data_IF_532590357521
#
_entry.id   IF_532590357521
#
_cell.length_a   1.000
_cell.length_b   1.000
_cell.length_c   1.000
_cell.angle_alpha   90.00
_cell.angle_beta   90.00
_cell.angle_gamma   90.00
#
_symmetry.space_group_name_H-M   'P 1'
#
loop_
_entity.id
_entity.type
_entity.pdbx_description
1 polymer ?
#
# COMPACT_ATOMS: atom_id res chain seq x y z
N UNK A 1 19.96 -21.63 3.84
CA UNK A 1 19.36 -20.74 3.37
C UNK A 1 19.19 -19.74 2.38
N UNK A 2 19.54 -18.62 3.25
CA UNK A 2 19.81 -17.30 2.78
C UNK A 2 20.63 -16.70 1.95
N UNK A 3 21.76 -17.11 1.92
CA UNK A 3 22.94 -17.05 1.06
C UNK A 3 23.03 -17.94 -0.26
N UNK A 4 22.39 -18.91 0.38
CA UNK A 4 21.86 -20.29 -1.53
C UNK A 4 20.81 -18.74 -2.12
N UNK A 5 19.85 -18.16 -1.47
CA UNK A 5 18.28 -17.32 -2.06
C UNK A 5 19.61 -16.23 -2.66
N UNK A 6 20.09 -15.71 -2.34
CA UNK A 6 21.10 -14.53 -2.59
C UNK A 6 22.36 -15.41 -3.37
N UNK A 7 22.64 -16.42 -3.78
CA UNK A 7 23.69 -17.16 -4.89
C UNK A 7 25.12 -16.12 -3.95
N UNK A 8 25.56 -16.55 -2.80
CA UNK A 8 26.71 -16.04 -2.38
C UNK A 8 27.82 -17.27 -2.48
N UNK A 9 28.76 -17.36 -3.59
CA UNK A 9 29.72 -17.92 -4.24
C UNK A 9 31.17 -17.78 -3.36
N UNK A 10 31.67 -18.89 -3.08
CA UNK A 10 33.46 -19.11 -2.32
C UNK A 10 34.25 -17.79 -3.59
N UNK A 11 34.07 -17.39 -4.99
CA UNK A 11 34.54 -16.79 -5.71
C UNK A 11 34.03 -15.78 -5.24
N UNK A 12 34.87 -14.06 -5.90
CA UNK A 12 34.30 -12.64 -6.21
C UNK A 12 33.25 -13.12 -7.39
N UNK A 13 31.59 -12.65 -6.62
CA UNK A 13 31.08 -12.70 -7.93
C UNK A 13 29.96 -11.41 -7.15
N UNK A 14 29.65 -11.01 -8.58
CA UNK A 14 28.43 -10.21 -8.72
C UNK A 14 26.92 -10.31 -8.26
N UNK A 15 26.05 -9.80 -7.41
CA UNK A 15 24.79 -10.32 -6.76
C UNK A 15 23.97 -8.79 -6.89
N UNK A 16 23.26 -9.29 -8.21
CA UNK A 16 21.79 -7.91 -8.11
C UNK A 16 21.19 -7.47 -7.03
N UNK A 17 21.42 -6.93 -6.37
CA UNK A 17 20.71 -6.22 -5.36
C UNK A 17 19.18 -7.09 -5.47
N UNK A 18 18.16 -6.54 -6.22
CA UNK A 18 16.96 -7.30 -6.72
C UNK A 18 17.19 -9.15 -6.20
N UNK A 19 17.99 -9.43 -5.90
CA UNK A 19 17.85 -10.68 -5.26
C UNK A 19 18.09 -10.67 -3.74
N UNK A 20 18.75 -10.12 -3.12
CA UNK A 20 19.23 -9.80 -2.04
C UNK A 20 18.07 -8.97 -1.34
N UNK A 21 17.10 -8.26 -1.98
CA UNK A 21 15.63 -7.70 -1.35
C UNK A 21 14.59 -8.97 -1.72
N UNK A 22 14.29 -9.63 -2.64
CA UNK A 22 13.74 -10.80 -2.56
C UNK A 22 13.91 -11.44 -1.14
N UNK A 23 15.20 -11.88 -1.42
CA UNK A 23 15.32 -13.09 -0.27
C UNK A 23 15.08 -12.50 1.31
N UNK A 24 15.04 -11.27 1.33
CA UNK A 24 14.25 -10.50 2.75
C UNK A 24 12.84 -10.49 3.00
N UNK A 25 13.00 -10.27 1.53
CA UNK A 25 11.19 -10.33 1.71
C UNK A 25 10.31 -11.69 1.80
N UNK A 26 11.14 -12.63 1.31
CA UNK A 26 10.43 -13.80 1.30
C UNK A 26 10.29 -14.68 3.09
N UNK A 27 11.63 -14.10 3.29
CA UNK A 27 11.89 -14.34 4.81
C UNK A 27 11.18 -13.48 5.79
N UNK A 28 10.62 -12.29 5.67
CA UNK A 28 10.15 -11.17 6.33
C UNK A 28 8.77 -11.79 6.45
N UNK A 29 7.71 -12.30 4.62
CA UNK A 29 6.97 -12.62 4.50
C UNK A 29 6.33 -13.89 5.38
N UNK A 30 7.16 -14.76 5.88
CA UNK A 30 6.94 -15.82 7.16
C UNK A 30 7.20 -15.30 8.44
N UNK A 31 7.74 -14.24 8.74
CA UNK A 31 8.12 -14.14 10.26
C UNK A 31 7.87 -12.74 10.27
N UNK A 32 7.69 -11.68 9.52
CA UNK A 32 7.12 -10.23 9.93
C UNK A 32 5.63 -10.35 10.38
N UNK A 33 5.00 -9.61 11.17
CA UNK A 33 3.68 -8.68 11.67
C UNK A 33 3.11 -8.10 10.54
N UNK A 34 2.14 -8.09 9.69
CA UNK A 34 1.95 -6.60 9.34
C UNK A 34 1.19 -5.56 9.50
N UNK A 35 2.10 -4.68 9.11
CA UNK A 35 1.13 -3.09 9.48
C UNK A 35 0.30 -2.35 8.23
N UNK A 36 -0.25 -1.80 8.64
CA UNK A 36 -0.61 -0.75 7.48
C UNK A 36 0.28 0.81 7.57
N UNK A 37 0.94 0.62 6.56
CA UNK A 37 2.00 2.36 6.46
C UNK A 37 1.29 3.01 5.09
N UNK A 38 0.82 3.91 5.42
CA UNK A 38 1.11 5.03 4.35
C UNK A 38 2.00 6.04 4.02
N UNK A 39 2.97 6.17 2.48
CA UNK A 39 4.09 6.54 2.65
C UNK A 39 3.74 8.14 1.76
N UNK A 40 2.86 8.09 1.14
CA UNK A 40 2.84 9.56 0.40
C UNK A 40 0.76 9.64 0.70
N UNK A 41 1.05 10.57 1.69
CA UNK A 41 -0.79 10.10 1.93
C UNK A 41 -1.44 11.25 1.15
N UNK A 42 -2.77 10.95 0.84
CA UNK A 42 -3.83 11.26 0.61
C UNK A 42 -4.63 11.60 1.64
N UNK A 43 -5.33 12.24 1.86
CA UNK A 43 -6.55 12.57 2.83
C UNK A 43 -8.04 12.45 2.43
N UNK A 44 -8.79 11.18 2.68
CA UNK A 44 -9.87 10.43 2.23
C UNK A 44 -10.90 11.12 3.54
N UNK A 45 -11.91 11.97 3.28
CA UNK A 45 -12.75 11.74 4.06
C UNK A 45 -14.29 11.31 4.19
N UNK A 46 -14.93 10.09 4.77
CA UNK A 46 -15.76 9.25 4.50
C UNK A 46 -17.29 10.65 5.11
N UNK A 47 -17.71 10.78 3.97
CA UNK A 47 -18.54 11.91 4.41
C UNK A 47 -20.28 11.39 5.46
N UNK A 48 -20.33 10.26 5.31
CA UNK A 48 -21.59 9.43 5.88
C UNK A 48 -21.02 8.37 6.79
N UNK A 49 -19.74 8.66 7.25
CA UNK A 49 -19.83 7.92 8.58
C UNK A 49 -19.82 9.16 9.42
N UNK A 50 -20.91 8.87 10.84
CA UNK A 50 -21.11 9.84 12.02
C UNK A 50 -19.39 10.61 12.81
N UNK A 51 -19.42 11.65 12.68
CA UNK A 51 -18.98 12.62 13.10
C UNK A 51 -17.93 12.13 14.89
N UNK A 52 -16.51 12.24 15.23
CA UNK A 52 -16.75 11.93 15.98
C UNK A 52 -16.73 10.28 16.78
N UNK A 53 -17.16 9.74 15.76
CA UNK A 53 -17.33 7.91 16.05
C UNK A 53 -15.80 7.26 15.34
N UNK A 54 -15.47 6.69 16.43
CA UNK A 54 -14.43 5.75 15.86
C UNK A 54 -14.96 4.52 16.62
N UNK A 55 -14.01 3.37 14.91
CA UNK A 55 -14.78 1.98 15.63
C UNK A 55 -13.29 0.78 15.37
N UNK A 56 -12.93 -0.03 16.68
CA UNK A 56 -12.15 -0.80 16.13
C UNK A 56 -12.13 -2.01 15.50
N UNK A 57 -11.50 -2.12 14.30
CA UNK A 57 -11.44 -2.62 13.42
C UNK A 57 -10.61 -4.44 13.55
N UNK A 58 -10.84 -6.17 13.20
CA UNK A 58 -9.63 -6.71 13.57
C UNK A 58 -9.11 -6.99 12.30
N UNK A 59 -7.37 -7.08 12.24
CA UNK A 59 -6.63 -7.27 11.10
C UNK A 59 -5.93 -7.92 11.40
N UNK A 60 -5.85 -9.37 10.98
CA UNK A 60 -4.44 -10.20 11.04
C UNK A 60 -2.70 -9.85 10.75
N UNK A 61 -2.41 -10.06 11.79
CA UNK A 61 -1.07 -10.06 11.22
C UNK A 61 -0.01 -10.94 10.46
N UNK A 62 -0.88 -12.00 10.06
CA UNK A 62 -0.13 -12.89 8.56
C UNK A 62 -1.56 -13.28 8.08
N UNK A 63 -1.31 -13.48 6.95
CA UNK A 63 -1.84 -13.83 5.43
C UNK A 63 -2.35 -15.06 5.94
N UNK A 64 -3.63 -15.47 5.32
CA UNK A 64 -4.35 -16.95 5.62
C UNK A 64 -3.52 -18.08 5.06
N UNK A 65 -2.38 -18.13 4.07
CA UNK A 65 -1.39 -19.46 4.07
C UNK A 65 -0.47 -19.25 4.82
N UNK A 66 -0.07 -18.47 5.92
CA UNK A 66 0.57 -18.94 6.91
C UNK A 66 0.23 -19.29 7.86
N UNK A 67 0.85 -20.57 8.63
CA UNK A 67 0.03 -20.90 9.96
C UNK A 67 0.42 -20.42 10.99
N UNK A 68 0.08 -19.20 11.37
CA UNK A 68 0.36 -18.16 12.84
C UNK A 68 -0.50 -16.94 12.33
N UNK A 69 -1.07 -17.39 14.19
CA UNK A 69 -2.51 -16.72 14.65
C UNK A 69 -2.19 -15.20 14.88
N UNK A 70 -3.18 -14.39 15.07
CA UNK A 70 -2.98 -13.02 16.07
C UNK A 70 -3.54 -12.21 15.53
N UNK A 71 -3.76 -11.22 15.35
CA UNK A 71 -4.48 -10.20 15.05
C UNK A 71 -4.82 -8.84 15.75
N UNK A 72 -4.82 -7.67 15.39
CA UNK A 72 -4.71 -6.20 16.15
C UNK A 72 -5.88 -5.47 15.83
N UNK A 73 -6.13 -4.81 16.49
CA UNK A 73 -7.20 -3.54 16.59
C UNK A 73 -6.44 -2.85 15.83
N UNK A 74 -7.41 -1.99 14.83
CA UNK A 74 -7.30 -1.26 13.84
C UNK A 74 -8.45 -0.18 13.81
N UNK A 75 -8.07 1.42 14.16
CA UNK A 75 -8.94 1.74 14.70
C UNK A 75 -9.35 2.60 13.36
N UNK A 76 -10.86 2.60 13.13
CA UNK A 76 -11.49 3.20 12.18
C UNK A 76 -12.00 4.35 12.04
N UNK A 77 -12.20 5.68 11.21
CA UNK A 77 -13.07 6.99 11.59
C UNK A 77 -13.37 7.52 10.64
N UNK A 78 -13.71 8.74 10.54
CA UNK A 78 -14.19 9.34 9.55
C UNK A 78 -13.17 9.76 8.84
N UNK A 79 -11.91 10.36 8.82
CA UNK A 79 -10.54 10.76 8.42
C UNK A 79 -9.62 9.82 8.35
N UNK A 80 -9.12 9.20 7.26
CA UNK A 80 -8.25 7.98 6.95
C UNK A 80 -7.47 8.97 5.88
N UNK A 81 -5.77 8.51 5.83
CA UNK A 81 -5.25 8.56 4.90
C UNK A 81 -5.18 6.89 3.69
N UNK A 82 -4.71 7.68 2.86
CA UNK A 82 -4.48 6.51 1.41
C UNK A 82 -3.49 6.83 0.84
N UNK A 83 -2.49 5.78 0.30
CA UNK A 83 -1.71 5.92 -0.44
C UNK A 83 -1.90 6.87 -1.89
N UNK A 84 -1.46 8.12 -2.50
CA UNK A 84 -1.63 8.90 -3.28
C UNK A 84 -2.03 8.41 -4.37
N UNK A 85 -0.97 7.22 -4.96
CA UNK A 85 -0.62 6.36 -5.84
C UNK A 85 -2.14 5.14 -6.41
N UNK A 86 -2.83 4.84 -4.89
CA UNK A 86 -4.22 4.34 -5.23
C UNK A 86 -5.28 5.12 -5.17
N UNK A 87 -5.44 6.47 -6.08
CA UNK A 87 -5.98 7.51 -6.37
C UNK A 87 -5.72 7.95 -8.07
N UNK A 88 -6.58 7.99 -8.42
CA UNK A 88 -6.33 8.35 -10.59
C UNK A 88 -7.91 9.20 -10.65
N UNK A 89 -7.89 10.41 -11.03
CA UNK A 89 -9.10 11.23 -11.53
C UNK A 89 -9.40 10.85 -12.74
N UNK A 90 -8.23 10.42 -13.59
CA UNK A 90 -9.22 10.18 -14.78
C UNK A 90 -7.96 8.33 -15.51
N UNK A 91 -8.70 7.11 -14.90
CA UNK A 91 -8.36 6.02 -14.77
C UNK A 91 -7.81 5.46 -16.02
N UNK A 92 -6.62 5.13 -16.70
CA UNK A 92 -6.20 4.48 -17.26
C UNK A 92 -7.20 3.12 -17.48
N UNK A 93 -7.23 2.33 -19.00
CA UNK A 93 -7.56 1.07 -19.01
C UNK A 93 -7.04 0.04 -17.70
N UNK A 94 -7.69 -0.56 -17.43
CA UNK A 94 -7.06 -1.57 -16.38
C UNK A 94 -6.75 -1.02 -14.64
N UNK A 95 -6.77 0.08 -14.41
CA UNK A 95 -6.46 0.63 -13.23
C UNK A 95 -7.86 0.75 -12.44
N UNK A 96 -7.60 -0.16 -11.34
CA UNK A 96 -8.60 -1.33 -10.11
C UNK A 96 -8.30 -0.24 -8.68
N UNK A 97 -8.12 0.64 -8.59
CA UNK A 97 -8.07 1.51 -7.42
C UNK A 97 -9.21 2.13 -7.24
N UNK A 98 -8.95 2.85 -6.74
CA UNK A 98 -10.07 4.98 -6.09
C UNK A 98 -10.08 5.64 -7.26
N UNK A 99 -11.09 6.12 -7.87
CA UNK A 99 -11.09 6.94 -8.91
C UNK A 99 -12.64 7.43 -8.95
N UNK A 100 -13.21 8.73 -9.32
CA UNK A 100 -14.11 9.15 -9.26
C UNK A 100 -15.52 8.56 -9.86
N UNK A 101 -16.54 7.88 -8.84
CA UNK A 101 -17.88 6.99 -8.81
C UNK A 101 -17.06 5.74 -8.95
N UNK A 102 -15.94 5.56 -8.62
CA UNK A 102 -15.64 3.91 -8.20
C UNK A 102 -15.78 3.50 -6.72
N UNK A 103 -15.92 2.28 -7.21
CA UNK A 103 -15.72 1.69 -5.43
C UNK A 103 -14.64 0.95 -5.79
N UNK A 104 -14.20 1.20 -4.02
CA UNK A 104 -12.80 -0.14 -3.68
C UNK A 104 -13.23 -0.23 -2.48
N UNK A 105 -12.64 -1.78 -2.08
CA UNK A 105 -12.40 -1.98 -0.41
C UNK A 105 -11.55 -1.54 0.25
N UNK A 106 -11.75 -0.91 1.15
CA UNK A 106 -10.60 -0.88 2.39
C UNK A 106 -10.26 -2.01 3.16
N UNK A 107 -8.76 -2.46 3.13
CA UNK A 107 -8.08 -3.35 3.63
C UNK A 107 -8.58 -3.90 5.41
N UNK A 108 -9.51 -4.68 5.23
CA UNK A 108 -10.08 -5.33 6.88
C UNK A 108 -11.15 -4.29 6.94
N UNK A 109 -11.72 -3.34 6.48
CA UNK A 109 -12.72 -2.33 6.69
C UNK A 109 -14.18 -2.60 5.63
N UNK A 110 -14.18 -1.29 5.05
CA UNK A 110 -15.66 -1.06 4.27
C UNK A 110 -15.10 -1.00 2.85
N UNK A 111 -16.36 -1.15 2.08
CA UNK A 111 -15.99 -0.01 0.63
C UNK A 111 -16.23 1.07 0.94
N UNK A 112 -15.51 1.63 -0.02
CA UNK A 112 -15.84 2.95 -0.45
C UNK A 112 -16.09 3.86 -1.89
N UNK A 113 -16.79 4.76 -2.05
CA UNK A 113 -16.67 5.39 -3.42
C UNK A 113 -16.40 6.26 -3.20
N UNK A 114 -15.74 7.02 -4.09
CA UNK A 114 -15.26 8.64 -4.12
C UNK A 114 -16.40 9.73 -4.86
N UNK A 115 -17.03 10.14 -4.23
CA UNK A 115 -17.81 11.29 -4.80
C UNK A 115 -17.36 12.44 -5.19
N UNK A 116 -16.46 13.25 -4.60
CA UNK A 116 -15.99 14.51 -4.49
C UNK A 116 -14.25 14.05 -4.56
N UNK A 117 -14.06 15.40 -5.33
CA UNK A 117 -12.14 15.74 -5.69
C UNK A 117 -11.75 16.71 -4.94
N UNK A 118 -11.27 17.09 -4.19
CA UNK A 118 -10.92 18.41 -3.57
C UNK A 118 -9.48 19.17 -4.07
N UNK A 119 -9.22 20.22 -4.43
CA UNK A 119 -8.52 20.57 -4.93
C UNK A 119 -7.92 21.53 -4.59
N UNK A 120 -6.38 22.45 -4.48
CA UNK A 120 -5.81 23.35 -4.18
C UNK A 120 -5.73 24.31 -4.95
N UNK A 121 -5.14 26.06 -4.78
CA UNK A 121 -5.00 26.89 -6.13
C UNK A 121 -4.25 26.61 -7.00
N UNK A 122 -3.47 25.52 -6.77
CA UNK A 122 -2.65 25.04 -7.81
C UNK A 122 -2.93 23.71 -9.05
N UNK A 123 -4.51 23.60 -8.45
CA UNK A 123 -4.86 22.49 -8.82
C UNK A 123 -4.25 20.63 -8.65
N UNK A 124 -3.83 20.76 -7.45
CA UNK A 124 -3.16 19.73 -6.53
C UNK A 124 -4.36 19.02 -5.87
N UNK A 125 -4.73 17.72 -6.28
CA UNK A 125 -5.54 16.94 -5.31
C UNK A 125 -5.07 16.82 -3.68
N UNK A 126 -5.97 17.60 -2.89
CA UNK A 126 -5.44 17.63 -1.51
C UNK A 126 -6.65 17.13 -1.12
N UNK A 127 -7.70 16.70 -1.03
CA UNK A 127 -8.78 15.76 -0.35
C UNK A 127 -9.54 14.95 -1.02
N UNK A 128 -10.11 13.87 -0.40
CA UNK A 128 -11.13 13.14 -1.15
C UNK A 128 -12.42 13.59 -0.69
N UNK A 129 -13.51 13.18 -0.93
CA UNK A 129 -14.51 12.76 -0.31
C UNK A 129 -15.12 11.71 -0.79
N UNK A 130 -15.41 10.64 0.29
CA UNK A 130 -16.11 9.60 0.06
C UNK A 130 -17.53 9.24 0.73
N UNK A 131 -18.22 8.12 0.28
CA UNK A 131 -19.05 7.64 1.04
C UNK A 131 -18.77 5.86 1.07
N UNK A 132 -18.87 5.24 2.47
CA UNK A 132 -18.88 4.28 2.77
C UNK A 132 -20.08 3.54 2.96
N UNK A 133 -20.26 1.61 2.62
CA UNK A 133 -21.15 1.40 2.65
C UNK A 133 -21.31 0.53 3.70
N UNK A 134 -22.29 0.57 5.16
CA UNK A 134 -21.88 0.47 6.28
C UNK A 134 -22.39 -1.78 6.03
N UNK A 135 -22.87 -1.96 5.49
CA UNK A 135 -23.03 -3.74 4.98
C UNK A 135 -22.13 -4.02 4.63
N UNK A 136 -21.38 -3.44 4.41
CA UNK A 136 -19.52 -4.25 3.74
C UNK A 136 -18.56 -4.61 4.90
N UNK A 137 -18.63 -4.35 6.13
CA UNK A 137 -17.89 -4.51 7.05
C UNK A 137 -17.28 -5.95 7.58
N UNK A 138 -15.60 -5.20 7.36
CA UNK A 138 -14.94 -6.71 7.32
C UNK A 138 -14.42 -7.27 5.65
N UNK A 139 -15.10 -5.90 4.53
CA UNK A 139 -14.90 -5.90 3.37
C UNK A 139 -15.13 -7.33 2.52
N UNK A 140 -16.89 -7.12 2.92
CA UNK A 140 -17.32 -8.37 2.17
C UNK A 140 -19.09 -7.83 1.59
N UNK A 141 -19.21 -7.50 0.60
CA UNK A 141 -20.69 -7.19 0.37
C UNK A 141 -21.55 -8.18 0.84
N UNK A 142 -22.84 -7.87 1.43
CA UNK A 142 -23.34 -8.75 1.86
C UNK A 142 -24.63 -9.79 0.33
N UNK A 143 -24.70 -8.14 -0.63
CA UNK A 143 -25.49 -8.78 -2.29
C UNK A 143 -24.81 -9.48 -3.14
N UNK A 144 -22.98 -10.09 -2.41
CA UNK A 144 -22.52 -11.12 -3.21
C UNK A 144 -21.30 -10.35 -4.61
N UNK A 145 -21.45 -8.55 -4.58
CA UNK A 145 -20.78 -7.86 -5.25
C UNK A 145 -19.34 -8.46 -4.81
N UNK A 146 -18.56 -7.90 -6.06
CA UNK A 146 -17.20 -7.92 -5.60
C UNK A 146 -16.87 -6.77 -6.30
N UNK A 147 -15.81 -6.07 -5.41
CA UNK A 147 -15.23 -5.46 -5.78
C UNK A 147 -13.35 -5.55 -6.68
N UNK A 148 -12.93 -5.54 -7.31
CA UNK A 148 -11.61 -5.70 -7.55
C UNK A 148 -10.53 -5.15 -6.95
N UNK A 149 -11.00 -3.93 -6.46
CA UNK A 149 -9.46 -3.30 -6.24
C UNK A 149 -9.49 -3.37 -4.55
N UNK A 150 -8.63 -3.20 -3.73
CA UNK A 150 -8.72 -3.60 -2.49
C UNK A 150 -7.10 -2.65 -1.80
N UNK A 151 -7.52 -1.50 -1.12
CA UNK A 151 -6.27 -0.59 -1.02
C UNK A 151 -6.21 -0.46 0.67
N UNK A 152 -4.82 -0.52 1.17
CA UNK A 152 -4.67 0.07 2.49
C UNK A 152 -4.83 1.74 3.17
N UNK A 153 -5.01 1.34 3.80
CA UNK A 153 -5.14 2.43 4.80
C UNK A 153 -4.81 3.03 5.99
N UNK A 154 -4.67 4.73 6.90
CA UNK A 154 -4.66 4.37 8.30
C UNK A 154 -5.48 5.71 8.87
N UNK A 155 -6.07 5.49 9.88
CA UNK A 155 -6.63 6.57 10.86
C UNK A 155 -6.25 8.12 10.59
N UNK A 156 -6.49 8.82 10.49
CA UNK A 156 -5.71 10.20 11.06
C UNK A 156 -5.41 10.75 11.84
N UNK A 157 -6.65 10.37 13.09
CA UNK A 157 -5.93 10.79 14.59
C UNK A 157 -5.49 9.46 15.31
N UNK A 158 -5.33 8.22 14.61
CA UNK A 158 -4.55 7.40 15.43
C UNK A 158 -2.87 7.03 14.43
N UNK A 159 -2.87 7.81 13.67
CA UNK A 159 -1.30 7.08 12.55
C UNK A 159 -0.46 8.20 13.40
N UNK A 160 0.81 7.60 13.75
CA UNK A 160 1.87 8.31 13.82
C UNK A 160 2.71 8.86 12.43
N UNK A 161 3.23 9.90 12.80
CA UNK A 161 4.18 10.15 11.46
C UNK A 161 5.16 9.87 11.57
N UNK A 162 5.94 9.54 10.43
CA UNK A 162 7.17 8.90 10.34
C UNK A 162 8.38 9.30 9.25
N UNK A 163 9.74 9.53 9.39
CA UNK A 163 10.33 9.90 8.47
C UNK A 163 10.31 8.08 7.61
N UNK A 164 10.88 8.44 6.16
CA UNK A 164 10.50 7.73 5.79
C UNK A 164 12.17 7.65 4.63
N UNK A 165 13.18 6.55 4.85
CA UNK A 165 14.33 6.62 4.02
C UNK A 165 13.95 5.81 2.77
N UNK A 166 13.74 6.23 1.59
CA UNK A 166 14.03 5.37 0.54
C UNK A 166 15.12 5.25 -0.08
N UNK A 167 15.61 4.14 0.03
CA UNK A 167 16.93 3.11 -0.82
C UNK A 167 17.13 3.04 -1.87
N UNK A 168 17.86 3.63 -2.88
CA UNK A 168 17.25 2.74 -4.40
C UNK A 168 19.11 2.63 -4.93
N UNK A 169 18.74 2.02 -6.01
CA UNK A 169 20.24 1.94 -6.53
C UNK A 169 21.19 2.85 -6.92
N UNK A 170 22.41 2.61 -7.07
CA UNK A 170 23.55 3.33 -6.99
C UNK A 170 23.42 3.23 -8.40
N UNK A 171 23.26 2.32 -9.09
CA UNK A 171 23.75 2.50 -10.74
C UNK A 171 22.87 2.00 -11.35
N UNK A 172 22.51 2.87 -12.32
CA UNK A 172 21.10 2.58 -13.63
C UNK A 172 20.99 1.30 -14.15
N UNK A 173 22.38 0.90 -14.22
CA UNK A 173 23.38 -0.59 -14.92
C UNK A 173 23.32 -1.80 -14.10
N UNK A 174 23.48 -2.57 -14.62
CA UNK A 174 23.71 -4.46 -14.22
C UNK A 174 24.51 -4.62 -13.81
N UNK A 175 25.70 -3.97 -14.65
CA UNK A 175 26.87 -3.98 -14.45
C UNK A 175 27.65 -2.94 -14.93
N UNK A 176 27.95 -2.08 -14.12
CA UNK A 176 28.66 -0.73 -14.24
C UNK A 176 29.91 -0.58 -14.74
N UNK A 177 30.87 -1.54 -14.10
CA UNK A 177 32.14 -1.41 -15.03
C UNK A 177 32.40 -2.16 -17.00
N UNK A 178 31.25 -3.05 -17.38
CA UNK A 178 31.43 -3.08 -18.16
C UNK A 178 30.51 -1.95 -19.12
N UNK A 179 29.80 -1.59 -18.66
CA UNK A 179 29.34 0.19 -19.20
C UNK A 179 30.33 0.90 -18.97
N UNK A 180 31.42 0.61 -18.13
CA UNK A 180 32.24 1.97 -17.82
C UNK A 180 33.25 1.94 -19.46
N UNK A 181 33.68 0.52 -19.28
CA UNK A 181 34.43 -0.26 -20.81
C UNK A 181 33.63 0.10 -22.06
N UNK A 182 32.44 0.03 -22.23
CA UNK A 182 31.89 0.42 -23.24
C UNK A 182 31.85 1.87 -24.05
N UNK A 183 31.73 2.72 -23.27
CA UNK A 183 31.98 4.13 -22.90
C UNK A 183 32.82 4.86 -23.27
N UNK A 184 34.28 4.02 -23.01
CA UNK A 184 35.78 4.63 -23.43
C UNK A 184 36.27 4.24 -24.99
N UNK A 185 35.38 3.78 -25.45
CA UNK A 185 36.01 3.13 -26.81
C UNK A 185 35.53 4.02 -28.43
N UNK A 186 35.27 5.35 -28.11
CA UNK A 186 34.45 6.28 -29.01
C UNK A 186 36.37 7.20 -29.08
#
# INVERSE_FOLDING_TARGET
LFCELVGVAKADSRVDIGKLEYAIREDLNQKARRVMCVLDPLKVVITNYPEGRAEELEAPFYPHDIPKEGSRAVPFSREIYIERSDFEEDPPKGFFRLAPGCEVRLRYAYFITCVEVIKDGAGEITELRCTYDPDTRGGAASDGRKVKGTIHWVAAANSVPVEVRLYDRLFKVANPDQAAASSGKD
#
